data_IF_787463495096
#
_entry.id   IF_787463495096
#
_cell.length_a   1.000
_cell.length_b   1.000
_cell.length_c   1.000
_cell.angle_alpha   90.00
_cell.angle_beta   90.00
_cell.angle_gamma   90.00
#
_symmetry.space_group_name_H-M   'P 1'
#
loop_
_entity.id
_entity.type
_entity.pdbx_description
1 polymer ?
#
# COMPACT_ATOMS: atom_id res chain seq x y z
N UNK A 1 -32.28 47.92 -31.97
CA UNK A 1 -32.19 46.54 -31.58
C UNK A 1 -30.94 46.17 -31.55
N UNK A 2 -29.70 46.94 -31.61
CA UNK A 2 -28.09 46.70 -30.84
C UNK A 2 -28.25 46.94 -29.08
N UNK A 3 -28.24 48.11 -28.97
CA UNK A 3 -28.71 48.48 -27.67
C UNK A 3 -29.35 47.74 -26.69
N UNK A 4 -30.75 47.04 -27.11
CA UNK A 4 -31.36 46.16 -26.18
C UNK A 4 -30.68 44.57 -25.68
N UNK A 5 -30.41 44.07 -27.56
CA UNK A 5 -29.58 42.89 -27.22
C UNK A 5 -28.24 43.35 -26.29
N UNK A 6 -27.63 44.49 -26.40
CA UNK A 6 -26.51 44.63 -25.45
C UNK A 6 -27.10 44.80 -24.01
N UNK A 7 -28.30 45.59 -23.30
CA UNK A 7 -28.56 45.04 -22.63
C UNK A 7 -29.27 44.00 -22.20
N UNK A 8 -29.77 43.37 -22.41
CA UNK A 8 -29.92 41.54 -22.45
C UNK A 8 -28.89 41.00 -22.06
N UNK A 9 -27.57 40.94 -23.13
CA UNK A 9 -26.31 39.80 -23.03
C UNK A 9 -26.16 40.46 -21.50
N UNK A 10 -25.80 42.23 -20.91
CA UNK A 10 -25.19 42.64 -19.73
C UNK A 10 -25.99 42.36 -18.74
N UNK A 11 -27.43 42.35 -18.70
CA UNK A 11 -28.48 41.78 -17.71
C UNK A 11 -28.51 40.51 -17.90
N UNK A 12 -28.41 39.47 -18.79
CA UNK A 12 -28.46 37.97 -18.32
C UNK A 12 -27.01 37.44 -17.61
N UNK A 13 -25.93 38.37 -18.07
CA UNK A 13 -24.13 38.03 -17.57
C UNK A 13 -24.50 38.66 -16.58
N UNK A 14 -24.91 39.43 -15.91
CA UNK A 14 -25.18 40.36 -14.47
C UNK A 14 -25.53 38.73 -13.44
N UNK A 15 -27.21 38.77 -14.14
CA UNK A 15 -28.34 37.47 -13.84
C UNK A 15 -27.51 36.21 -13.34
N UNK A 16 -26.05 35.84 -14.54
CA UNK A 16 -25.48 35.10 -14.33
C UNK A 16 -24.86 35.04 -13.31
N UNK A 17 -24.06 36.08 -13.30
CA UNK A 17 -23.50 36.15 -11.93
C UNK A 17 -23.52 36.18 -10.36
N UNK A 18 -24.76 36.89 -10.75
CA UNK A 18 -25.81 37.02 -9.24
C UNK A 18 -26.61 35.64 -8.71
N UNK A 19 -26.91 34.91 -9.86
CA UNK A 19 -27.12 32.90 -9.59
C UNK A 19 -26.23 31.85 -9.49
N UNK A 20 -24.65 32.39 -9.88
CA UNK A 20 -23.55 31.34 -9.69
C UNK A 20 -23.53 30.89 -8.46
N UNK A 21 -23.24 31.80 -7.77
CA UNK A 21 -22.75 31.43 -6.33
C UNK A 21 -24.08 30.47 -6.01
N UNK A 22 -25.04 30.81 -6.14
CA UNK A 22 -26.23 29.71 -5.63
C UNK A 22 -26.13 28.38 -6.61
N UNK A 23 -25.64 28.44 -7.65
CA UNK A 23 -25.13 26.99 -8.61
C UNK A 23 -24.21 26.35 -8.11
N UNK A 24 -23.15 27.08 -7.80
CA UNK A 24 -21.66 26.50 -6.82
C UNK A 24 -22.32 26.04 -5.50
N UNK A 25 -23.36 26.88 -4.84
CA UNK A 25 -23.53 26.62 -3.50
C UNK A 25 -23.95 24.79 -3.58
N UNK A 26 -25.16 24.63 -4.81
CA UNK A 26 -26.06 23.58 -4.89
C UNK A 26 -24.90 22.56 -5.27
N UNK A 27 -23.97 22.81 -6.19
CA UNK A 27 -23.14 22.05 -6.36
C UNK A 27 -21.84 21.53 -5.28
N UNK A 28 -22.01 22.33 -4.42
CA UNK A 28 -21.06 22.11 -3.36
C UNK A 28 -21.48 21.26 -1.88
N UNK A 29 -23.09 21.36 -1.96
CA UNK A 29 -24.12 20.44 -1.33
C UNK A 29 -24.14 18.97 -1.82
N UNK A 30 -24.17 19.13 -3.07
CA UNK A 30 -23.82 17.67 -3.56
C UNK A 30 -22.71 17.01 -3.68
N UNK A 31 -21.67 17.72 -4.15
CA UNK A 31 -20.66 17.03 -3.49
C UNK A 31 -19.94 16.45 -2.08
N UNK A 32 -20.66 17.18 -1.24
CA UNK A 32 -20.45 16.70 -0.06
C UNK A 32 -21.07 15.51 0.50
N UNK A 33 -22.63 15.89 0.18
CA UNK A 33 -23.52 14.18 0.10
C UNK A 33 -22.95 12.96 -0.62
N UNK A 34 -22.61 13.41 -1.96
CA UNK A 34 -22.32 12.09 -2.97
C UNK A 34 -20.77 11.88 -2.04
N UNK A 35 -20.20 12.49 -1.40
CA UNK A 35 -18.58 12.38 -0.94
C UNK A 35 -19.17 11.66 -0.17
N UNK A 36 -19.80 11.79 1.09
CA UNK A 36 -20.15 10.97 2.05
C UNK A 36 -20.67 9.55 1.53
N UNK A 37 -21.76 9.64 0.98
CA UNK A 37 -22.28 8.17 0.52
C UNK A 37 -20.98 7.39 0.17
N UNK A 38 -20.30 7.30 -0.60
CA UNK A 38 -19.17 6.65 -1.34
C UNK A 38 -18.48 6.51 -0.05
N UNK A 39 -18.23 7.37 0.87
CA UNK A 39 -17.21 7.08 2.32
C UNK A 39 -18.13 6.10 2.72
N UNK A 40 -19.33 5.70 3.27
CA UNK A 40 -20.01 5.24 4.35
C UNK A 40 -20.24 3.28 3.95
N UNK A 41 -19.80 2.45 4.61
CA UNK A 41 -19.38 1.37 4.27
C UNK A 41 -19.59 -0.15 5.46
N UNK A 42 -19.56 -0.89 5.71
CA UNK A 42 -20.08 -1.72 6.90
C UNK A 42 -19.23 -1.44 8.19
N UNK A 43 -18.26 -0.85 7.64
CA UNK A 43 -16.84 -0.48 8.85
C UNK A 43 -17.39 1.26 9.48
N UNK A 44 -17.81 1.73 8.80
CA UNK A 44 -17.61 3.34 8.64
C UNK A 44 -18.93 3.82 8.32
N UNK A 45 -20.16 4.61 9.31
CA UNK A 45 -21.21 4.94 8.93
C UNK A 45 -20.69 6.44 8.91
N UNK A 46 -21.04 7.75 7.44
CA UNK A 46 -21.04 8.66 7.38
C UNK A 46 -21.82 9.59 7.15
N UNK A 47 -22.35 10.79 8.12
CA UNK A 47 -23.67 11.26 7.60
C UNK A 47 -23.39 13.14 7.65
N UNK A 48 -24.25 13.57 6.94
CA UNK A 48 -24.33 15.17 6.99
C UNK A 48 -25.39 15.35 8.03
N UNK A 49 -24.72 16.17 9.11
CA UNK A 49 -25.64 16.37 10.24
C UNK A 49 -26.69 17.66 9.79
N UNK A 50 -25.60 18.70 9.17
CA UNK A 50 -26.57 19.98 8.98
C UNK A 50 -25.66 20.57 7.93
N UNK A 51 -26.24 21.32 6.53
CA UNK A 51 -25.55 22.24 5.71
C UNK A 51 -26.37 23.66 5.60
N UNK A 52 -25.94 24.57 6.20
CA UNK A 52 -26.01 26.03 5.96
C UNK A 52 -25.84 26.68 4.73
N UNK A 53 -26.44 26.69 3.86
CA UNK A 53 -26.36 27.43 2.58
C UNK A 53 -26.85 29.09 2.59
N UNK A 54 -25.28 29.52 2.52
CA UNK A 54 -25.64 31.29 2.77
C UNK A 54 -25.14 31.37 0.83
N UNK A 55 -25.01 32.43 0.27
CA UNK A 55 -24.62 32.96 -1.24
C UNK A 55 -23.54 33.20 -1.83
N UNK A 56 -22.11 33.28 -0.75
CA UNK A 56 -20.64 33.70 -0.95
C UNK A 56 -20.20 32.41 0.00
N UNK A 57 -20.88 31.86 1.00
CA UNK A 57 -20.34 31.05 1.84
C UNK A 57 -21.73 29.63 2.39
N UNK A 58 -20.79 28.41 2.68
CA UNK A 58 -22.05 27.57 3.18
C UNK A 58 -21.00 26.98 4.40
N UNK A 59 -21.87 26.48 5.31
CA UNK A 59 -21.63 25.74 6.47
C UNK A 59 -21.76 24.26 6.50
N UNK A 60 -21.11 23.35 6.91
CA UNK A 60 -21.58 22.28 6.89
C UNK A 60 -20.80 21.37 7.91
N UNK A 61 -21.73 20.23 8.54
CA UNK A 61 -21.57 19.33 9.82
C UNK A 61 -21.39 18.48 9.46
N UNK A 62 -20.55 17.69 9.66
CA UNK A 62 -20.31 15.89 9.16
C UNK A 62 -19.91 15.34 10.33
N UNK A 63 -20.88 13.89 10.38
CA UNK A 63 -20.01 12.98 11.50
C UNK A 63 -19.85 11.61 10.94
N UNK A 64 -18.69 11.09 11.69
CA UNK A 64 -18.07 9.68 10.89
C UNK A 64 -18.32 8.92 12.49
N UNK A 65 -18.63 7.79 12.25
CA UNK A 65 -19.06 7.05 13.35
C UNK A 65 -18.75 5.10 12.85
N UNK A 66 -17.77 5.05 14.22
CA UNK A 66 -17.29 3.24 13.95
C UNK A 66 -18.57 2.47 13.71
N UNK A 67 -18.89 1.30 12.93
CA UNK A 67 -19.49 0.31 13.02
C UNK A 67 -18.97 -1.12 13.35
N UNK A 68 -18.00 -0.94 12.65
CA UNK A 68 -16.76 -2.22 13.11
C UNK A 68 -16.89 -2.69 14.61
N UNK A 69 -17.55 -3.44 15.25
CA UNK A 69 -17.12 -3.92 16.77
C UNK A 69 -16.60 -3.86 17.94
N UNK A 70 -15.20 -4.61 16.16
CA UNK A 70 -13.69 -5.09 17.10
C UNK A 70 -13.02 -3.68 17.23
N UNK A 71 -12.95 -2.84 16.14
CA UNK A 71 -12.29 -1.67 16.26
C UNK A 71 -13.36 -0.77 17.22
N UNK A 72 -14.53 -0.63 17.18
CA UNK A 72 -15.27 -0.05 18.35
C UNK A 72 -14.92 -0.08 19.84
N UNK A 73 -14.83 -1.52 20.15
CA UNK A 73 -14.25 -1.96 21.36
C UNK A 73 -13.27 -1.71 21.71
N UNK A 74 -12.24 -1.60 20.66
CA UNK A 74 -10.33 -1.43 21.01
C UNK A 74 -10.65 0.30 21.57
N UNK A 75 -11.18 0.96 20.12
CA UNK A 75 -11.39 2.41 21.00
C UNK A 75 -11.79 2.87 22.05
N UNK A 76 -12.77 2.10 22.28
CA UNK A 76 -13.83 2.65 24.00
C UNK A 76 -12.66 1.79 24.69
N UNK A 77 -12.15 1.13 25.08
CA UNK A 77 -11.01 0.36 26.06
C UNK A 77 -9.84 0.82 25.98
N UNK A 78 -9.58 1.86 24.93
CA UNK A 78 -8.38 2.81 24.80
C UNK A 78 -8.75 4.34 25.43
N UNK A 79 -10.44 4.08 26.01
CA UNK A 79 -10.65 5.70 26.08
C UNK A 79 -10.77 6.64 24.77
N UNK A 80 -10.66 6.38 23.53
CA UNK A 80 -10.96 7.39 22.09
C UNK A 80 -12.30 7.14 21.84
N UNK A 81 -12.81 8.20 21.27
CA UNK A 81 -14.11 8.54 20.32
C UNK A 81 -14.02 7.81 19.59
N UNK A 82 -15.59 7.17 19.38
CA UNK A 82 -15.95 6.27 18.11
C UNK A 82 -16.62 6.97 17.54
N UNK A 83 -16.82 8.47 17.30
CA UNK A 83 -17.59 9.15 16.62
C UNK A 83 -16.78 10.54 17.01
N UNK A 84 -16.40 11.17 15.40
CA UNK A 84 -16.12 12.30 15.10
C UNK A 84 -16.73 13.29 13.99
N UNK A 85 -16.97 14.26 14.71
CA UNK A 85 -17.57 15.18 14.16
C UNK A 85 -16.89 15.92 13.40
N UNK A 86 -17.03 16.62 12.47
CA UNK A 86 -15.92 17.64 11.43
C UNK A 86 -16.84 18.91 10.60
N UNK A 87 -16.03 20.07 11.47
CA UNK A 87 -16.91 20.93 10.83
C UNK A 87 -16.13 21.71 9.60
N UNK A 88 -17.32 22.39 8.49
CA UNK A 88 -16.48 22.77 7.04
C UNK A 88 -16.89 23.93 7.03
N UNK A 89 -16.05 25.03 7.10
CA UNK A 89 -16.47 25.99 5.99
C UNK A 89 -16.12 26.39 4.69
N UNK A 90 -17.25 26.75 3.62
CA UNK A 90 -17.30 26.48 2.21
C UNK A 90 -17.41 27.70 1.78
N UNK A 91 -16.75 27.98 0.89
CA UNK A 91 -16.50 29.69 -0.33
C UNK A 91 -16.70 29.32 -1.38
N UNK A 92 -17.51 29.76 -1.69
CA UNK A 92 -17.64 30.16 -2.97
C UNK A 92 -17.41 30.93 -3.97
N UNK A 93 -16.31 30.46 -4.68
CA UNK A 93 -15.34 31.39 -5.91
C UNK A 93 -16.40 31.47 -7.10
N UNK A 94 -16.23 32.02 -8.24
CA UNK A 94 -16.39 32.60 -9.59
C UNK A 94 -15.91 30.76 -10.20
N UNK A 95 -14.90 30.68 -10.04
CA UNK A 95 -14.65 29.32 -10.60
C UNK A 95 -14.25 28.40 -9.97
N UNK A 96 -14.40 28.47 -8.92
CA UNK A 96 -13.92 27.11 -7.41
C UNK A 96 -14.58 26.98 -6.34
N UNK A 97 -14.92 26.02 -5.41
CA UNK A 97 -14.88 25.58 -4.25
C UNK A 97 -13.72 25.73 -2.98
N UNK A 98 -13.60 26.35 -2.30
CA UNK A 98 -12.46 25.80 -1.31
C UNK A 98 -13.67 25.34 -0.16
N UNK A 99 -12.81 24.77 0.61
CA UNK A 99 -13.64 24.61 2.06
C UNK A 99 -12.49 24.18 2.91
N UNK A 100 -11.99 24.90 4.33
CA UNK A 100 -11.71 24.14 5.52
C UNK A 100 -12.35 23.79 6.17
N UNK A 101 -12.10 22.31 6.55
CA UNK A 101 -12.32 20.85 7.82
C UNK A 101 -11.54 21.02 9.00
N UNK A 102 -12.30 21.16 9.67
CA UNK A 102 -11.49 20.42 10.96
C UNK A 102 -12.87 19.80 12.55
N UNK A 103 -11.94 19.37 12.98
CA UNK A 103 -12.86 18.53 13.88
C UNK A 103 -13.25 19.29 15.20
N UNK A 104 -14.48 19.01 15.51
CA UNK A 104 -15.29 19.67 16.51
C UNK A 104 -14.37 19.62 17.69
N UNK A 105 -14.37 20.74 18.46
CA UNK A 105 -14.18 21.18 19.61
C UNK A 105 -13.92 20.52 20.45
N UNK A 106 -14.99 19.06 20.63
CA UNK A 106 -14.81 18.42 21.84
C UNK A 106 -13.89 17.31 21.29
N UNK A 107 -13.25 16.78 20.23
CA UNK A 107 -12.26 15.76 19.57
C UNK A 107 -10.99 16.21 20.39
N UNK A 108 -10.26 17.68 20.12
CA UNK A 108 -9.44 18.09 20.96
C UNK A 108 -8.27 17.62 19.61
N UNK A 109 -8.52 17.01 18.71
CA UNK A 109 -7.29 16.45 17.30
C UNK A 109 -6.74 18.12 16.30
N UNK A 110 -5.91 18.53 16.70
CA UNK A 110 -5.47 19.81 15.73
C UNK A 110 -4.99 19.71 14.31
N UNK A 111 -6.18 18.44 13.97
CA UNK A 111 -6.02 18.64 12.21
C UNK A 111 -6.96 19.13 11.22
N UNK A 112 -6.50 20.11 10.16
CA UNK A 112 -7.42 20.61 9.34
C UNK A 112 -6.99 20.03 8.07
N UNK A 113 -7.96 20.48 7.17
CA UNK A 113 -7.92 20.13 5.80
C UNK A 113 -8.42 20.94 5.22
N UNK A 114 -7.89 21.71 3.81
CA UNK A 114 -8.05 22.56 3.18
C UNK A 114 -8.36 21.89 1.99
N UNK A 115 -9.41 22.02 1.06
CA UNK A 115 -9.31 21.57 -0.21
C UNK A 115 -9.73 22.67 -0.92
N UNK A 116 -9.46 23.01 -2.64
CA UNK A 116 -9.74 23.43 -3.39
C UNK A 116 -10.27 22.93 -4.50
N UNK A 117 -11.60 22.68 -4.84
CA UNK A 117 -12.41 22.26 -6.35
C UNK A 117 -12.64 23.35 -7.37
N UNK A 118 -11.93 22.80 -8.49
CA UNK A 118 -12.03 23.66 -9.86
C UNK A 118 -13.01 23.30 -10.45
N UNK A 119 -13.88 23.99 -11.30
CA UNK A 119 -14.91 23.88 -12.42
C UNK A 119 -15.11 22.46 -13.04
N UNK A 120 -13.12 21.73 -13.19
CA UNK A 120 -12.99 20.73 -14.12
C UNK A 120 -13.70 19.86 -13.36
N UNK A 121 -13.67 19.84 -11.81
CA UNK A 121 -13.44 18.93 -10.79
C UNK A 121 -12.07 18.77 -10.51
N UNK A 122 -11.06 18.91 -10.46
CA UNK A 122 -9.87 18.28 -10.10
C UNK A 122 -10.19 19.38 -8.61
N UNK A 123 -9.36 18.63 -7.48
CA UNK A 123 -9.53 19.06 -5.73
C UNK A 123 -8.20 19.27 -5.90
N UNK A 124 -7.53 20.25 -5.09
CA UNK A 124 -6.63 20.35 -4.61
C UNK A 124 -6.61 20.00 -2.98
N UNK A 125 -5.72 19.52 -2.46
CA UNK A 125 -5.94 18.96 -1.25
C UNK A 125 -4.74 19.00 0.18
N UNK A 126 -4.60 20.32 1.06
CA UNK A 126 -3.78 19.96 2.17
C UNK A 126 -4.32 19.90 3.51
N UNK A 127 -4.21 18.58 4.10
CA UNK A 127 -4.10 18.23 5.59
C UNK A 127 -2.83 18.71 5.92
N UNK A 128 -3.16 19.67 7.51
CA UNK A 128 -2.18 19.61 7.96
C UNK A 128 -2.58 19.43 9.26
N UNK A 129 -1.69 18.74 10.15
CA UNK A 129 -1.69 18.35 11.85
C UNK A 129 -0.83 19.57 12.38
N UNK A 130 -1.41 20.14 13.69
CA UNK A 130 -0.42 20.75 14.28
C UNK A 130 0.40 20.14 15.30
N UNK A 131 1.29 20.38 16.15
CA UNK A 131 1.87 19.66 17.22
C UNK A 131 0.96 18.90 18.52
N UNK A 132 0.82 17.61 18.29
CA UNK A 132 -0.31 16.68 18.69
C UNK A 132 -0.35 16.27 19.95
N UNK A 133 -0.55 16.69 20.88
CA UNK A 133 -0.41 15.38 22.48
C UNK A 133 -1.89 15.53 22.99
N UNK A 134 -1.27 13.81 22.84
CA UNK A 134 -2.46 12.65 23.67
C UNK A 134 -2.23 12.01 24.86
N UNK A 135 -3.28 11.81 26.11
CA UNK A 135 -2.69 10.95 27.05
C UNK A 135 -4.04 10.18 27.43
N UNK A 136 -3.85 8.77 26.98
CA UNK A 136 -4.56 7.78 27.17
C UNK A 136 -4.82 7.47 28.53
N UNK A 137 -6.47 7.39 29.00
CA UNK A 137 -6.92 6.75 29.74
C UNK A 137 -6.97 5.91 30.03
N UNK A 138 -7.25 4.41 29.07
CA UNK A 138 -7.56 3.16 29.20
C UNK A 138 -6.73 2.43 29.98
N UNK A 139 -6.91 0.91 30.08
CA UNK A 139 -6.15 0.00 30.74
C UNK A 139 -4.49 -0.23 30.95
N UNK A 140 -4.01 0.39 30.08
CA UNK A 140 -2.40 0.67 29.43
C UNK A 140 -2.29 1.82 28.99
N UNK A 141 -2.62 2.98 30.17
CA UNK A 141 -1.69 4.49 29.49
C UNK A 141 -0.76 4.67 28.43
N UNK A 142 -0.66 5.51 28.02
CA UNK A 142 0.19 5.76 27.54
C UNK A 142 0.52 7.06 26.71
N UNK A 143 1.47 8.18 26.51
CA UNK A 143 1.39 9.30 25.77
C UNK A 143 1.71 9.23 24.33
N UNK A 144 1.19 10.01 23.71
CA UNK A 144 1.53 10.01 22.43
C UNK A 144 1.67 11.49 22.22
N UNK A 145 2.85 11.66 21.18
CA UNK A 145 3.83 12.95 20.68
C UNK A 145 3.86 12.91 19.35
N UNK A 146 3.00 14.42 18.74
CA UNK A 146 3.01 13.81 17.35
C UNK A 146 3.73 15.55 16.81
N UNK A 147 4.75 15.54 16.19
CA UNK A 147 4.88 16.86 15.31
C UNK A 147 4.42 16.94 14.65
N UNK A 148 4.15 18.51 14.17
CA UNK A 148 3.26 18.97 12.90
C UNK A 148 3.69 18.29 11.61
N UNK A 149 2.70 17.70 10.66
CA UNK A 149 2.56 16.85 9.39
C UNK A 149 1.78 17.63 8.72
N UNK A 150 2.41 17.13 7.25
CA UNK A 150 1.13 17.63 6.35
C UNK A 150 1.40 16.35 5.32
N UNK A 151 0.01 16.53 4.57
CA UNK A 151 -0.23 15.39 3.47
C UNK A 151 -1.02 16.84 2.74
N UNK A 152 -0.73 16.66 1.57
CA UNK A 152 -0.83 17.54 0.10
C UNK A 152 -1.12 17.00 -1.23
N UNK A 153 -2.18 17.29 -1.73
CA UNK A 153 -1.80 16.69 -2.97
C UNK A 153 -2.66 17.16 -3.92
N UNK A 154 -3.37 16.39 -5.20
CA UNK A 154 -4.41 16.56 -6.05
C UNK A 154 -5.52 15.64 -6.39
N UNK A 155 -6.72 15.53 -6.60
CA UNK A 155 -7.28 14.39 -7.17
C UNK A 155 -8.19 15.21 -8.52
N UNK A 156 -8.48 14.12 -9.23
CA UNK A 156 -9.22 14.68 -10.38
C UNK A 156 -10.75 14.09 -10.49
N UNK A 157 -11.93 14.02 -11.17
CA UNK A 157 -12.88 13.39 -11.63
C UNK A 157 -12.92 11.94 -12.15
N UNK A 158 -11.32 12.24 -12.74
CA UNK A 158 -11.10 10.92 -13.80
C UNK A 158 -10.28 9.68 -12.61
N UNK A 159 -10.24 10.13 -11.52
CA UNK A 159 -9.57 8.72 -9.97
C UNK A 159 -8.09 9.17 -10.27
N UNK A 160 -7.64 10.15 -10.81
CA UNK A 160 -6.06 10.31 -10.61
C UNK A 160 -5.63 11.06 -9.61
N UNK A 161 -4.94 10.48 -8.87
CA UNK A 161 -4.12 11.23 -7.36
C UNK A 161 -2.94 11.37 -7.43
N UNK A 162 -2.09 12.50 -6.80
CA UNK A 162 -0.72 12.40 -6.62
C UNK A 162 -0.73 13.65 -5.05
N UNK A 163 0.06 12.76 -4.17
CA UNK A 163 0.14 12.99 -2.97
C UNK A 163 1.69 13.42 -2.63
N UNK A 164 1.71 13.91 -1.32
CA UNK A 164 2.61 14.12 -0.49
C UNK A 164 2.29 14.29 0.85
N UNK A 165 2.96 13.26 1.47
CA UNK A 165 3.35 12.96 2.84
C UNK A 165 4.68 13.29 3.74
N UNK A 166 4.15 14.46 4.50
CA UNK A 166 5.46 14.61 5.56
C UNK A 166 5.23 14.06 6.95
N UNK A 167 5.57 13.59 7.36
CA UNK A 167 5.37 12.99 9.08
C UNK A 167 6.77 13.04 10.16
N UNK A 168 7.57 14.35 10.69
CA UNK A 168 8.80 14.28 10.99
C UNK A 168 8.80 13.04 12.26
N UNK A 169 7.59 13.43 13.00
CA UNK A 169 8.24 12.33 14.01
C UNK A 169 6.71 12.05 14.79
N UNK A 170 6.59 10.87 15.74
CA UNK A 170 5.92 10.13 16.27
C UNK A 170 6.45 9.40 17.65
N UNK A 171 6.16 9.83 18.62
CA UNK A 171 6.39 9.16 19.67
C UNK A 171 5.48 8.62 20.78
N UNK A 172 5.19 7.46 21.39
CA UNK A 172 4.62 6.84 22.12
C UNK A 172 5.52 5.94 23.29
N UNK A 173 4.82 7.25 24.49
CA UNK A 173 5.72 6.52 26.06
C UNK A 173 4.96 6.16 26.63
N UNK A 174 4.70 4.71 26.91
CA UNK A 174 4.42 4.18 28.06
C UNK A 174 4.20 4.22 29.24
N UNK A 175 3.69 4.09 30.23
CA UNK A 175 3.52 4.45 31.32
C UNK A 175 4.52 3.44 32.28
N UNK A 176 4.38 2.46 31.91
CA UNK A 176 5.63 1.48 32.42
C UNK A 176 7.25 1.43 32.09
N UNK A 177 7.77 2.61 31.20
CA UNK A 177 8.61 3.45 30.74
C UNK A 177 9.23 2.84 29.34
N UNK A 178 8.56 1.46 28.62
CA UNK A 178 8.62 1.73 27.43
C UNK A 178 8.78 2.40 26.64
N UNK A 179 9.06 2.53 25.46
CA UNK A 179 8.43 3.88 24.09
C UNK A 179 9.04 3.11 22.54
N UNK A 180 8.09 3.64 22.02
CA UNK A 180 8.13 3.48 20.48
C UNK A 180 8.41 4.75 19.89
N UNK A 181 9.22 5.04 19.28
CA UNK A 181 9.58 6.24 18.15
C UNK A 181 9.35 6.16 17.01
N UNK A 182 9.06 7.01 16.18
CA UNK A 182 8.99 6.90 14.79
C UNK A 182 9.20 8.41 14.12
N UNK A 183 10.49 8.38 13.24
CA UNK A 183 11.00 9.81 12.26
C UNK A 183 11.33 9.39 11.25
N UNK A 184 10.97 11.20 10.53
CA UNK A 184 11.38 11.16 9.30
C UNK A 184 10.46 10.23 8.40
N UNK A 185 9.30 9.96 8.49
CA UNK A 185 8.51 9.47 7.39
C UNK A 185 7.81 10.00 6.48
N UNK A 186 8.25 10.00 4.64
CA UNK A 186 7.80 10.48 3.77
C UNK A 186 7.23 9.50 2.97
N UNK A 187 6.09 10.44 2.79
CA UNK A 187 5.07 9.29 1.68
C UNK A 187 5.32 10.42 -0.19
N UNK A 188 5.60 9.45 -0.76
CA UNK A 188 4.96 10.25 -2.58
C UNK A 188 4.73 9.59 -3.28
N UNK A 189 3.11 10.09 -3.85
CA UNK A 189 2.63 9.09 -4.82
C UNK A 189 1.73 9.58 -6.28
N UNK A 190 1.91 9.18 -7.15
CA UNK A 190 1.16 9.56 -8.31
C UNK A 190 0.51 8.13 -9.47
N UNK A 191 -1.50 8.38 -9.46
CA UNK A 191 -1.41 7.21 -10.31
C UNK A 191 -3.23 7.78 -10.21
N UNK A 192 -3.64 6.50 -10.46
CA UNK A 192 -5.17 6.44 -10.71
C UNK A 192 -5.99 5.13 -10.24
N UNK A 193 -6.57 4.94 -9.25
CA UNK A 193 -7.32 3.53 -9.29
C UNK A 193 -8.27 3.65 -10.42
N UNK A 194 -7.75 2.24 -11.20
CA UNK A 194 -9.15 1.55 -12.16
C UNK A 194 -9.38 0.73 -12.10
N UNK A 195 -10.28 -0.19 -11.56
CA UNK A 195 -11.18 -1.16 -11.50
C UNK A 195 -10.60 -1.89 -10.67
N UNK A 196 -10.16 -1.47 -9.57
CA UNK A 196 -9.40 -1.98 -8.37
C UNK A 196 -8.47 -2.08 -8.02
N UNK A 197 -7.38 -1.40 -8.97
CA UNK A 197 -6.37 -1.32 -9.58
C UNK A 197 -5.75 -0.01 -9.09
N UNK A 198 -4.46 -0.09 -8.33
CA UNK A 198 -3.74 1.48 -8.59
C UNK A 198 -2.61 1.36 -9.61
N UNK A 199 -3.30 2.05 -10.67
CA UNK A 199 -1.97 2.18 -11.73
C UNK A 199 -0.96 3.15 -11.35
N UNK A 200 0.23 2.94 -11.49
CA UNK A 200 0.98 4.54 -10.90
C UNK A 200 2.18 4.06 -10.02
N UNK A 201 2.66 5.07 -9.38
CA UNK A 201 3.91 4.81 -8.54
C UNK A 201 3.34 5.57 -6.97
N UNK A 202 4.46 4.69 -5.99
CA UNK A 202 3.86 5.47 -4.69
C UNK A 202 5.17 4.74 -4.14
N UNK A 203 6.33 5.58 -3.28
CA UNK A 203 6.96 5.37 -2.31
C UNK A 203 6.62 6.29 -1.05
N UNK A 204 7.55 5.28 0.18
CA UNK A 204 7.30 5.63 1.35
C UNK A 204 8.47 5.20 2.33
N UNK A 205 8.96 6.30 2.98
CA UNK A 205 10.36 6.30 3.82
C UNK A 205 10.15 6.48 4.82
N UNK A 206 11.20 5.95 5.67
CA UNK A 206 11.16 5.82 7.14
C UNK A 206 12.48 5.94 7.56
N UNK A 207 12.56 7.03 8.02
CA UNK A 207 13.86 7.48 8.56
C UNK A 207 14.52 6.80 9.41
N UNK A 208 13.80 6.52 11.14
CA UNK A 208 14.21 5.57 11.74
C UNK A 208 12.78 5.45 13.02
N UNK A 209 12.94 4.00 13.64
CA UNK A 209 11.93 3.33 14.22
C UNK A 209 13.22 2.70 15.03
N UNK A 210 12.41 3.38 16.40
CA UNK A 210 13.31 2.21 18.09
C UNK A 210 12.00 2.02 18.74
N UNK A 211 12.54 0.78 19.56
CA UNK A 211 11.60 0.21 20.39
C UNK A 211 12.64 0.29 21.50
N UNK A 212 12.18 0.71 23.13
CA UNK A 212 12.63 1.06 23.89
C UNK A 212 12.21 0.07 24.86
N UNK A 213 12.66 -0.83 25.56
CA UNK A 213 12.72 -1.37 26.88
C UNK A 213 12.12 -0.07 28.05
N UNK A 214 12.00 -0.98 29.56
CA UNK A 214 11.89 -0.33 30.67
C UNK A 214 12.64 -0.26 30.69
N UNK A 215 14.07 -0.38 30.39
CA UNK A 215 15.50 0.01 30.87
C UNK A 215 16.39 0.93 30.22
N UNK A 216 15.54 1.59 28.88
CA UNK A 216 15.74 2.36 27.98
C UNK A 216 17.25 1.80 27.28
N UNK A 217 16.71 0.08 27.47
CA UNK A 217 17.48 -0.11 26.00
C UNK A 217 17.02 -0.42 25.19
N UNK A 218 17.43 -0.35 23.88
CA UNK A 218 17.28 -0.48 22.64
C UNK A 218 16.99 -1.90 22.42
N UNK A 219 15.74 -2.37 22.26
CA UNK A 219 14.98 -3.65 21.91
C UNK A 219 15.15 -3.84 20.12
N UNK A 220 14.75 -2.44 19.37
CA UNK A 220 14.80 -2.95 17.95
C UNK A 220 14.77 -1.37 17.72
N UNK A 221 15.77 -1.25 16.50
CA UNK A 221 16.11 0.15 15.95
C UNK A 221 16.63 -0.59 14.10
N UNK A 222 15.50 0.41 13.57
CA UNK A 222 15.54 -0.17 11.91
C UNK A 222 15.97 1.88 11.77
N UNK A 223 16.73 1.53 11.11
CA UNK A 223 17.92 2.91 10.27
C UNK A 223 17.59 2.91 8.90
N UNK A 224 16.67 3.80 8.18
CA UNK A 224 16.23 4.20 6.53
C UNK A 224 15.92 2.58 6.06
N UNK A 225 14.01 2.79 5.95
CA UNK A 225 13.26 1.93 5.08
C UNK A 225 12.96 2.58 4.16
N UNK A 226 12.77 2.02 3.23
CA UNK A 226 11.61 2.42 1.88
C UNK A 226 11.04 1.40 1.40
N UNK A 227 9.88 1.94 0.76
CA UNK A 227 8.87 1.10 0.35
C UNK A 227 8.85 1.73 -0.93
N UNK A 228 8.93 0.96 -2.12
CA UNK A 228 8.48 2.05 -3.66
C UNK A 228 7.52 0.85 -4.21
N UNK A 229 6.64 0.80 -4.66
CA UNK A 229 5.47 0.20 -5.49
C UNK A 229 5.30 1.24 -6.73
N UNK A 230 5.08 0.43 -7.63
CA UNK A 230 5.26 0.88 -9.67
C UNK A 230 4.13 -0.28 -10.34
N UNK A 231 3.25 0.31 -10.70
CA UNK A 231 2.44 -0.73 -11.65
C UNK A 231 2.08 -0.29 -12.83
N UNK A 232 1.87 -0.82 -13.65
CA UNK A 232 1.30 -0.45 -15.05
C UNK A 232 0.48 -1.63 -15.67
N UNK A 233 -0.66 -0.99 -16.53
CA UNK A 233 -1.58 -1.64 -17.12
C UNK A 233 -1.22 -1.81 -18.65
N UNK A 234 -1.32 -2.62 -19.68
CA UNK A 234 -1.27 -2.55 -20.85
C UNK A 234 -2.79 -3.29 -21.39
N UNK A 235 -3.11 -1.54 -21.65
CA UNK A 235 -4.41 -1.43 -22.04
C UNK A 235 -4.86 -2.39 -23.64
N UNK A 236 -4.15 -2.76 -23.85
CA UNK A 236 -4.31 -3.41 -25.81
C UNK A 236 -4.32 -4.37 -25.17
N UNK A 237 -3.69 -5.54 -24.46
CA UNK A 237 -3.59 -6.75 -23.82
C UNK A 237 -4.67 -7.32 -22.24
N UNK A 238 -4.45 -6.19 -21.44
CA UNK A 238 -5.79 -6.09 -20.73
C UNK A 238 -4.73 -7.07 -19.42
N UNK A 239 -3.13 -6.63 -19.60
CA UNK A 239 -2.00 -7.27 -18.51
C UNK A 239 -1.72 -6.15 -17.64
N UNK A 240 -1.55 -6.17 -16.17
CA UNK A 240 -1.14 -5.70 -15.65
C UNK A 240 -0.12 -6.30 -14.67
N UNK A 241 1.02 -5.10 -14.16
CA UNK A 241 2.21 -5.70 -13.70
C UNK A 241 2.63 -5.05 -12.96
N UNK A 242 2.79 -5.45 -11.67
CA UNK A 242 3.36 -4.48 -10.62
C UNK A 242 4.79 -5.09 -9.59
N UNK A 243 5.50 -3.97 -9.31
CA UNK A 243 7.08 -3.87 -8.86
C UNK A 243 6.69 -3.77 -7.16
N UNK A 244 7.38 -4.22 -6.21
CA UNK A 244 7.27 -3.81 -5.05
C UNK A 244 9.08 -3.94 -4.90
N UNK A 245 9.12 -3.08 -4.05
CA UNK A 245 10.74 -2.86 -3.84
C UNK A 245 11.03 -2.20 -2.21
N UNK A 246 11.35 -3.04 -1.15
CA UNK A 246 11.33 -2.91 0.01
C UNK A 246 12.97 -2.82 0.30
N UNK A 247 13.47 -1.61 1.04
CA UNK A 247 15.10 -1.48 1.09
C UNK A 247 15.50 -0.93 2.49
N UNK A 248 16.09 -1.87 3.44
CA UNK A 248 16.46 -1.39 4.47
C UNK A 248 18.32 -0.84 4.77
N UNK A 249 18.25 0.22 4.89
CA UNK A 249 19.55 0.39 5.53
C UNK A 249 20.05 0.01 6.63
N UNK A 250 19.69 -0.51 7.65
CA UNK A 250 20.13 -0.89 9.07
C UNK A 250 18.81 -1.95 9.32
N UNK A 251 18.96 -2.72 9.98
CA UNK A 251 17.89 -3.31 11.02
C UNK A 251 18.71 -3.98 12.75
N UNK A 252 18.76 -3.72 13.54
CA UNK A 252 19.05 -4.22 14.52
C UNK A 252 18.34 -4.62 15.41
N UNK A 253 18.10 -5.92 16.29
CA UNK A 253 17.09 -6.76 17.59
C UNK A 253 18.49 -6.97 18.07
N UNK A 254 18.28 -6.61 19.33
CA UNK A 254 19.45 -7.15 20.02
C UNK A 254 20.75 -6.84 20.03
N UNK A 255 21.55 -8.27 19.99
CA UNK A 255 22.74 -8.45 19.32
C UNK A 255 22.93 -8.59 18.15
N UNK A 256 21.97 -8.53 17.38
CA UNK A 256 22.36 -9.18 15.95
C UNK A 256 21.24 -7.81 14.59
N UNK A 257 22.49 -7.50 13.62
CA UNK A 257 22.22 -6.57 12.72
C UNK A 257 22.32 -6.91 11.15
N UNK A 258 21.07 -6.64 10.58
CA UNK A 258 21.06 -6.84 9.11
C UNK A 258 21.67 -5.07 8.51
N UNK A 259 22.01 -5.62 7.38
CA UNK A 259 22.69 -4.55 6.80
C UNK A 259 22.42 -4.37 5.00
N UNK A 260 21.97 -3.14 4.70
CA UNK A 260 21.84 -2.91 3.19
C UNK A 260 20.83 -4.48 2.76
N UNK A 261 19.25 -4.54 3.17
CA UNK A 261 19.08 -5.54 2.87
C UNK A 261 17.74 -5.27 1.80
N UNK A 262 18.14 -5.48 0.58
CA UNK A 262 17.26 -4.79 -0.93
C UNK A 262 16.08 -6.50 -0.74
N UNK A 263 14.95 -6.14 -1.22
CA UNK A 263 13.78 -7.36 -1.95
C UNK A 263 13.00 -6.46 -2.81
N UNK A 264 13.27 -7.00 -3.78
CA UNK A 264 12.84 -6.53 -5.44
C UNK A 264 12.24 -7.22 -5.82
N UNK A 265 10.53 -7.77 -5.87
CA UNK A 265 9.72 -8.57 -6.65
C UNK A 265 8.91 -7.74 -7.30
N UNK A 266 8.40 -8.26 -8.47
CA UNK A 266 7.69 -8.41 -9.59
C UNK A 266 6.93 -9.53 -10.25
N UNK A 267 5.50 -8.91 -10.38
CA UNK A 267 4.19 -9.93 -10.95
C UNK A 267 3.84 -9.15 -12.11
N UNK A 268 4.46 -10.12 -13.21
CA UNK A 268 4.57 -9.49 -14.58
C UNK A 268 3.10 -10.14 -15.55
N UNK A 269 2.52 -9.64 -16.16
CA UNK A 269 1.85 -10.15 -17.47
C UNK A 269 0.76 -10.78 -16.76
N UNK A 270 0.04 -10.79 -16.15
CA UNK A 270 -0.95 -11.10 -14.97
C UNK A 270 -2.74 -10.73 -15.78
N UNK A 271 -2.94 -11.48 -16.04
CA UNK A 271 -4.84 -11.01 -16.92
C UNK A 271 -5.67 -10.45 -15.69
N UNK A 272 -6.09 -9.62 -16.45
CA UNK A 272 -6.19 -7.96 -15.34
C UNK A 272 -7.85 -8.93 -14.93
N UNK A 273 -8.51 -9.14 -15.55
CA UNK A 273 -10.21 -9.08 -15.34
C UNK A 273 -9.74 -10.45 -14.13
N UNK A 274 -9.18 -11.49 -14.09
CA UNK A 274 -8.93 -13.13 -13.48
C UNK A 274 -8.54 -12.45 -12.30
N UNK A 275 -7.46 -11.47 -11.92
CA UNK A 275 -6.75 -10.76 -11.35
C UNK A 275 -8.01 -10.08 -10.35
N UNK A 276 -8.91 -9.34 -10.89
CA UNK A 276 -9.75 -8.67 -9.88
C UNK A 276 -10.55 -9.89 -9.44
N UNK A 277 -11.56 -10.26 -10.53
CA UNK A 277 -11.76 -11.50 -9.89
C UNK A 277 -11.75 -12.50 -8.33
N UNK A 278 -10.15 -12.42 -8.16
CA UNK A 278 -9.37 -13.46 -7.15
C UNK A 278 -9.37 -12.33 -6.06
N UNK A 279 -9.06 -10.86 -6.58
CA UNK A 279 -8.93 -10.04 -5.45
C UNK A 279 -10.12 -9.52 -4.69
N UNK A 280 -11.29 -9.69 -5.46
CA UNK A 280 -12.65 -9.43 -4.85
C UNK A 280 -12.99 -10.52 -3.99
N UNK A 281 -12.90 -11.63 -4.35
CA UNK A 281 -13.31 -12.90 -3.40
C UNK A 281 -12.18 -12.86 -2.21
N UNK A 282 -11.41 -12.03 -2.30
CA UNK A 282 -10.10 -12.53 -1.30
C UNK A 282 -10.24 -11.28 0.04
N UNK A 283 -11.14 -10.00 -0.40
CA UNK A 283 -11.12 -8.78 0.18
C UNK A 283 -12.42 -8.87 1.06
N UNK A 284 -13.67 -10.09 1.02
CA UNK A 284 -14.74 -10.28 1.80
C UNK A 284 -14.18 -10.80 3.41
N UNK A 285 -12.88 -11.52 3.56
CA UNK A 285 -12.11 -11.76 4.68
C UNK A 285 -12.98 -13.09 5.12
N UNK A 286 -13.47 -13.91 4.00
CA UNK A 286 -14.16 -15.19 4.23
C UNK A 286 -13.30 -16.51 4.28
N UNK A 287 -13.03 -16.88 5.48
CA UNK A 287 -12.15 -18.35 5.31
C UNK A 287 -12.57 -18.79 4.19
N UNK A 288 -11.59 -19.38 3.59
CA UNK A 288 -11.12 -20.56 2.41
C UNK A 288 -12.29 -21.30 2.53
N UNK A 289 -13.16 -21.09 2.10
CA UNK A 289 -14.50 -22.49 1.73
C UNK A 289 -14.35 -22.94 0.51
N UNK A 290 -14.91 -24.33 0.56
CA UNK A 290 -14.96 -24.96 -0.63
C UNK A 290 -15.95 -24.32 -1.71
N UNK A 291 -16.59 -23.41 -1.29
CA UNK A 291 -17.43 -22.59 -1.96
C UNK A 291 -16.95 -21.67 -2.99
N UNK A 292 -15.53 -20.94 -2.10
CA UNK A 292 -15.03 -20.10 -2.49
C UNK A 292 -14.09 -20.25 -3.63
N UNK A 293 -13.54 -21.74 -3.43
CA UNK A 293 -12.72 -22.53 -3.98
C UNK A 293 -13.47 -22.56 -5.53
N UNK A 294 -14.37 -23.03 -5.74
CA UNK A 294 -15.09 -23.05 -6.40
C UNK A 294 -15.51 -21.78 -7.37
N UNK A 295 -15.54 -20.35 -6.67
CA UNK A 295 -16.21 -19.73 -7.47
C UNK A 295 -14.69 -19.31 -7.74
N UNK A 296 -13.59 -19.13 -7.20
CA UNK A 296 -12.06 -19.06 -7.74
C UNK A 296 -11.69 -19.85 -8.74
N UNK A 297 -12.14 -21.07 -9.24
CA UNK A 297 -11.48 -21.83 -10.44
C UNK A 297 -11.63 -21.49 -11.62
N UNK A 298 -12.79 -20.24 -12.03
CA UNK A 298 -12.35 -20.09 -13.60
C UNK A 298 -11.06 -19.02 -13.70
N UNK A 299 -11.07 -18.33 -12.76
CA UNK A 299 -10.23 -16.95 -12.66
C UNK A 299 -8.87 -17.45 -12.25
N UNK A 300 -8.38 -19.15 -11.78
CA UNK A 300 -7.55 -18.98 -11.34
C UNK A 300 -6.75 -20.12 -12.86
N UNK A 301 -8.30 -20.41 -13.61
CA UNK A 301 -8.15 -21.20 -15.01
C UNK A 301 -7.32 -20.35 -15.79
N UNK A 302 -8.02 -19.19 -16.14
CA UNK A 302 -8.01 -18.03 -17.15
C UNK A 302 -6.42 -17.38 -16.45
N UNK A 303 -6.00 -17.21 -15.76
CA UNK A 303 -4.89 -16.80 -14.99
C UNK A 303 -3.57 -17.46 -15.43
N UNK A 304 -3.43 -19.06 -15.06
CA UNK A 304 -2.88 -19.67 -16.15
C UNK A 304 -2.79 -19.57 -17.38
N UNK A 305 -4.02 -20.07 -18.25
CA UNK A 305 -3.97 -19.85 -19.76
C UNK A 305 -3.51 -18.66 -20.49
N UNK A 306 -3.65 -17.33 -19.73
CA UNK A 306 -3.39 -16.33 -20.19
C UNK A 306 -1.91 -16.28 -19.67
N UNK A 307 -1.17 -17.24 -18.84
CA UNK A 307 0.27 -17.10 -18.21
C UNK A 307 0.72 -15.50 -17.74
N UNK A 308 1.53 -15.46 -16.67
CA UNK A 308 2.11 -14.50 -16.08
C UNK A 308 3.46 -14.98 -16.04
N UNK A 309 4.52 -13.95 -14.74
CA UNK A 309 5.78 -13.82 -14.55
C UNK A 309 5.75 -13.67 -13.03
N UNK A 310 7.01 -14.19 -12.58
CA UNK A 310 6.94 -14.06 -11.19
C UNK A 310 8.15 -14.23 -10.81
N UNK A 311 9.19 -12.54 -10.35
CA UNK A 311 10.34 -12.54 -10.41
C UNK A 311 11.03 -11.79 -9.38
N UNK A 312 12.24 -12.28 -8.27
CA UNK A 312 12.76 -11.88 -7.53
C UNK A 312 13.82 -10.93 -8.14
N UNK A 313 13.74 -9.83 -8.75
CA UNK A 313 14.85 -9.14 -9.33
C UNK A 313 15.83 -8.93 -8.74
N UNK A 314 15.74 -9.00 -7.01
CA UNK A 314 17.01 -8.57 -6.46
C UNK A 314 16.35 -9.36 -4.89
N UNK A 315 16.99 -10.05 -4.18
CA UNK A 315 16.84 -10.34 -2.42
C UNK A 315 18.71 -10.12 -2.19
N UNK A 316 18.91 -9.41 -1.78
CA UNK A 316 20.23 -8.88 -0.91
C UNK A 316 20.09 -8.65 0.62
N UNK A 317 20.90 -9.02 1.33
CA UNK A 317 21.40 -8.74 2.65
C UNK A 317 22.36 -9.04 3.21
N UNK A 318 23.20 -8.06 4.05
CA UNK A 318 24.46 -8.50 4.86
C UNK A 318 24.30 -8.52 6.09
N UNK A 319 24.90 -9.85 7.10
CA UNK A 319 25.01 -9.92 8.06
C UNK A 319 26.12 -10.47 8.69
N UNK A 320 26.99 -9.37 9.28
CA UNK A 320 28.13 -9.43 9.84
C UNK A 320 28.75 -8.87 8.79
N UNK A 321 29.86 -9.83 8.52
CA UNK A 321 30.63 -9.58 7.51
C UNK A 321 30.29 -10.60 6.05
N UNK A 322 29.44 -11.30 6.68
CA UNK A 322 28.55 -12.37 5.31
C UNK A 322 27.38 -11.68 4.34
N UNK A 323 27.35 -11.60 3.08
CA UNK A 323 26.75 -11.38 2.37
C UNK A 323 26.00 -12.73 1.92
N UNK A 324 24.74 -12.76 1.42
CA UNK A 324 23.80 -13.38 1.08
C UNK A 324 23.01 -12.16 -0.33
N UNK A 325 23.27 -12.83 -1.87
CA UNK A 325 22.14 -12.23 -2.69
C UNK A 325 21.52 -13.67 -3.78
N UNK A 326 20.34 -13.17 -3.76
CA UNK A 326 19.32 -14.05 -4.90
C UNK A 326 18.67 -13.35 -5.93
N UNK A 327 18.11 -14.17 -7.07
CA UNK A 327 17.62 -13.76 -7.77
C UNK A 327 16.40 -14.77 -8.71
N UNK A 328 15.61 -14.75 -9.15
CA UNK A 328 15.18 -15.88 -9.58
C UNK A 328 13.65 -15.15 -10.29
N UNK A 329 13.32 -15.79 -11.60
CA UNK A 329 12.28 -15.64 -12.43
C UNK A 329 11.44 -16.66 -12.55
N UNK A 330 10.21 -16.78 -12.54
CA UNK A 330 9.68 -18.17 -13.43
C UNK A 330 8.53 -17.77 -14.30
N UNK A 331 8.17 -18.06 -15.06
CA UNK A 331 7.28 -17.85 -15.92
C UNK A 331 6.18 -19.00 -16.37
N UNK A 332 4.88 -18.89 -16.42
CA UNK A 332 3.98 -19.68 -16.84
C UNK A 332 3.45 -19.07 -18.12
N UNK A 333 3.88 -19.81 -19.30
CA UNK A 333 2.97 -19.11 -20.33
C UNK A 333 1.49 -19.44 -20.89
N UNK A 334 1.51 -18.16 -21.78
CA UNK A 334 0.27 -18.63 -22.52
C UNK A 334 -0.51 -20.01 -23.35
N UNK A 335 -1.36 -20.56 -22.69
CA UNK A 335 -1.98 -21.70 -23.06
C UNK A 335 -1.71 -22.84 -22.08
N UNK A 336 -1.98 -21.84 -20.81
CA UNK A 336 -1.16 -23.43 -19.92
C UNK A 336 -3.02 -23.79 -19.43
N UNK A 337 -3.35 -24.76 -19.47
CA UNK A 337 -4.33 -25.10 -19.39
C UNK A 337 -4.79 -26.29 -17.64
N UNK A 338 -5.89 -26.22 -17.44
CA UNK A 338 -5.93 -27.67 -16.84
C UNK A 338 -5.16 -28.10 -15.50
N UNK A 339 -4.58 -26.88 -14.68
CA UNK A 339 -3.55 -26.97 -13.71
C UNK A 339 -4.28 -27.12 -12.60
N UNK A 340 -5.74 -26.93 -12.51
CA UNK A 340 -6.58 -27.76 -11.20
C UNK A 340 -6.78 -28.98 -11.13
N UNK A 341 -7.09 -29.44 -12.30
CA UNK A 341 -7.52 -30.92 -12.52
C UNK A 341 -5.60 -31.85 -12.52
N UNK A 342 -4.78 -31.15 -12.82
CA UNK A 342 -3.48 -31.91 -13.21
C UNK A 342 -2.74 -30.87 -12.75
N UNK A 343 -2.28 -30.44 -11.76
CA UNK A 343 -0.95 -29.43 -11.25
C UNK A 343 0.12 -30.13 -11.55
N UNK A 344 0.53 -31.45 -11.70
CA UNK A 344 1.69 -31.86 -12.82
C UNK A 344 1.70 -31.31 -14.06
N UNK A 345 0.91 -30.83 -14.43
CA UNK A 345 0.88 -30.17 -16.05
C UNK A 345 1.71 -28.58 -16.07
N UNK A 346 1.19 -27.97 -14.84
CA UNK A 346 2.31 -26.70 -14.24
C UNK A 346 3.59 -27.23 -14.54
N UNK A 347 4.18 -28.15 -13.64
CA UNK A 347 5.55 -28.12 -13.71
C UNK A 347 6.35 -28.30 -14.74
N UNK A 348 5.60 -29.37 -16.04
CA UNK A 348 6.08 -29.74 -17.62
C UNK A 348 6.20 -28.43 -18.17
N UNK A 349 5.74 -27.06 -18.19
CA UNK A 349 5.32 -26.02 -18.95
C UNK A 349 6.47 -24.59 -18.43
N UNK A 350 6.71 -24.85 -16.60
CA UNK A 350 7.30 -23.76 -16.25
C UNK A 350 8.52 -23.73 -17.21
N UNK A 351 8.64 -22.33 -16.63
CA UNK A 351 10.61 -22.00 -17.21
C UNK A 351 10.87 -20.93 -16.46
N UNK A 352 12.21 -20.80 -16.81
CA UNK A 352 12.73 -19.99 -15.49
C UNK A 352 14.14 -19.96 -14.97
N UNK A 353 14.85 -19.27 -14.07
CA UNK A 353 15.79 -19.27 -13.81
C UNK A 353 16.32 -18.86 -12.08
N UNK A 354 17.08 -19.50 -11.58
CA UNK A 354 17.35 -18.96 -10.39
C UNK A 354 19.06 -19.09 -10.26
N UNK A 355 19.20 -18.02 -9.48
CA UNK A 355 21.08 -17.80 -8.52
C UNK A 355 20.81 -17.02 -7.81
N UNK A 356 21.46 -18.09 -6.89
CA UNK A 356 21.68 -17.67 -5.47
C UNK A 356 23.49 -17.37 -4.92
N UNK A 357 24.05 -16.49 -4.34
CA UNK A 357 24.99 -16.42 -3.58
C UNK A 357 24.97 -16.23 -2.09
N UNK A 358 25.79 -17.23 -1.48
CA UNK A 358 26.20 -17.43 0.08
C UNK A 358 27.27 -16.94 0.38
N UNK A 359 27.72 -16.04 0.66
CA UNK A 359 29.57 -15.75 0.95
C UNK A 359 29.92 -16.67 1.78
N UNK A 360 31.63 -16.80 1.74
CA UNK A 360 32.15 -17.88 2.75
C UNK A 360 31.85 -17.16 4.28
N UNK A 361 32.13 -16.06 4.24
CA UNK A 361 31.98 -15.34 5.83
C UNK A 361 30.33 -15.89 6.11
N UNK A 362 29.46 -15.57 5.69
CA UNK A 362 27.90 -16.17 6.25
C UNK A 362 27.72 -17.07 6.57
N UNK A 363 28.84 -18.13 5.84
CA UNK A 363 28.49 -19.82 6.26
C UNK A 363 29.51 -19.70 7.77
N UNK A 364 30.54 -19.24 7.51
CA UNK A 364 31.24 -19.15 9.18
C UNK A 364 30.26 -18.63 10.59
N UNK A 365 29.76 -17.62 10.26
CA UNK A 365 29.13 -17.04 10.98
C UNK A 365 27.97 -17.76 11.26
N UNK A 366 27.32 -18.42 10.42
CA UNK A 366 26.45 -19.63 10.28
C UNK A 366 26.44 -20.49 10.20
N UNK A 367 26.84 -21.58 11.03
CA UNK A 367 27.60 -23.00 10.87
C UNK A 367 26.03 -23.87 10.36
N UNK A 368 24.80 -23.82 11.10
CA UNK A 368 23.70 -24.01 10.40
C UNK A 368 23.75 -24.14 8.97
N UNK A 369 23.97 -23.27 7.80
CA UNK A 369 23.78 -22.96 6.61
C UNK A 369 25.07 -24.12 5.97
N UNK A 370 25.95 -24.37 6.35
CA UNK A 370 27.05 -24.76 5.84
C UNK A 370 26.27 -26.94 5.45
N UNK A 371 26.36 -27.07 6.09
CA UNK A 371 25.90 -28.95 5.59
C UNK A 371 25.11 -28.34 4.66
N UNK A 372 23.99 -27.41 3.98
CA UNK A 372 22.83 -27.07 3.17
C UNK A 372 23.94 -27.18 1.87
N UNK A 373 24.46 -26.07 2.01
CA UNK A 373 25.68 -25.65 0.70
C UNK A 373 26.58 -26.61 0.17
N UNK A 374 27.11 -27.49 1.17
CA UNK A 374 28.13 -28.16 1.19
C UNK A 374 27.61 -29.71 0.48
N UNK A 375 26.54 -29.40 0.72
CA UNK A 375 25.78 -31.05 0.43
C UNK A 375 24.97 -30.74 -1.44
N UNK A 376 24.96 -29.42 -1.36
CA UNK A 376 24.64 -28.77 -2.90
C UNK A 376 25.87 -29.13 -3.57
N UNK A 377 27.11 -28.60 -3.31
CA UNK A 377 28.38 -28.65 -3.93
C UNK A 377 28.58 -30.06 -4.11
N UNK A 378 28.51 -31.29 -3.22
CA UNK A 378 28.51 -32.51 -3.77
C UNK A 378 27.85 -33.34 -4.61
N UNK A 379 26.63 -32.48 -4.42
CA UNK A 379 26.12 -33.09 -5.92
C UNK A 379 25.46 -32.16 -6.98
N UNK A 380 27.03 -31.58 -7.45
CA UNK A 380 27.42 -30.84 -8.68
C UNK A 380 26.27 -29.62 -8.78
N UNK A 381 25.33 -29.00 -7.78
CA UNK A 381 24.45 -28.30 -7.81
C UNK A 381 24.98 -27.02 -7.45
N UNK A 382 25.75 -26.61 -6.89
CA UNK A 382 26.48 -25.60 -6.43
C UNK A 382 27.95 -25.53 -6.77
N UNK A 383 28.16 -24.83 -6.58
CA UNK A 383 29.97 -24.29 -6.89
C UNK A 383 30.18 -23.86 -5.62
N UNK A 384 31.76 -23.92 -5.06
CA UNK A 384 32.28 -22.92 -4.24
C UNK A 384 33.85 -22.32 -4.98
N UNK A 385 33.65 -21.27 -4.58
CA UNK A 385 34.85 -20.57 -4.81
C UNK A 385 35.36 -19.35 -3.80
N UNK A 386 36.54 -17.86 -4.04
CA UNK A 386 36.87 -17.33 -3.13
C UNK A 386 35.52 -16.20 -2.50
N UNK A 387 34.32 -16.45 -3.42
CA UNK A 387 33.72 -15.71 -3.51
C UNK A 387 32.46 -15.90 -2.53
N UNK A 388 32.40 -17.54 -1.91
CA UNK A 388 31.63 -18.15 -1.43
C UNK A 388 30.73 -19.38 -2.34
N UNK A 389 29.50 -19.68 -1.85
CA UNK A 389 28.81 -20.86 -2.46
C UNK A 389 27.82 -20.10 -3.86
N UNK A 390 27.95 -20.47 -5.12
CA UNK A 390 27.27 -20.08 -5.65
C UNK A 390 26.16 -21.26 -6.81
N UNK A 391 24.88 -21.05 -6.69
CA UNK A 391 24.01 -21.84 -7.11
C UNK A 391 23.57 -20.90 -8.38
N UNK A 392 23.37 -21.62 -9.78
CA UNK A 392 22.84 -21.34 -10.87
C UNK A 392 22.38 -22.19 -11.13
N UNK A 393 20.43 -22.30 -11.98
CA UNK A 393 19.62 -22.94 -12.25
C UNK A 393 19.25 -22.60 -13.28
N UNK A 394 19.15 -23.41 -14.92
CA UNK A 394 17.78 -22.94 -15.51
C UNK A 394 16.38 -23.42 -15.57
N UNK A 395 15.40 -22.82 -15.61
CA UNK A 395 14.48 -24.10 -15.92
C UNK A 395 13.78 -24.25 -17.25
N UNK A 396 14.20 -25.40 -17.26
CA UNK A 396 13.51 -25.65 -19.03
C UNK A 396 12.47 -26.34 -19.21
N UNK A 397 11.00 -26.52 -18.89
CA UNK A 397 9.75 -27.71 -19.75
C UNK A 397 9.88 -28.86 -18.19
N UNK A 398 9.91 -28.08 -16.64
CA UNK A 398 10.07 -28.78 -16.11
C UNK A 398 11.49 -29.72 -15.39
N UNK A 399 12.38 -29.05 -16.19
CA UNK A 399 13.69 -29.34 -15.74
C UNK A 399 14.79 -28.98 -14.85
N UNK A 400 15.02 -28.72 -14.04
CA UNK A 400 16.51 -28.00 -13.56
C UNK A 400 17.57 -28.10 -14.02
N UNK A 401 18.57 -27.17 -15.09
CA UNK A 401 19.53 -27.81 -15.73
C UNK A 401 20.26 -26.69 -15.01
N UNK A 402 21.34 -27.37 -14.33
CA UNK A 402 22.19 -26.95 -13.68
C UNK A 402 23.84 -26.59 -14.13
N UNK A 403 24.73 -25.46 -13.95
CA UNK A 403 25.72 -25.13 -14.70
C UNK A 403 26.57 -26.26 -14.93
N UNK A 404 26.91 -27.37 -14.42
CA UNK A 404 27.61 -28.30 -14.30
C UNK A 404 26.84 -29.85 -15.76
N UNK A 405 25.69 -29.26 -16.20
CA UNK A 405 25.05 -29.40 -17.19
C UNK A 405 24.30 -30.97 -16.54
N UNK A 406 23.98 -31.27 -15.23
CA UNK A 406 23.23 -31.98 -14.64
C UNK A 406 22.14 -31.57 -14.91
N UNK A 407 20.81 -32.48 -14.95
CA UNK A 407 19.28 -32.75 -15.31
C UNK A 407 18.58 -33.05 -13.92
N UNK A 408 17.54 -32.41 -13.29
CA UNK A 408 16.80 -32.71 -12.44
C UNK A 408 15.44 -32.17 -12.10
N UNK A 409 14.39 -33.49 -12.41
CA UNK A 409 13.27 -32.60 -12.62
C UNK A 409 12.24 -31.94 -11.33
N UNK A 410 11.91 -31.10 -11.68
CA UNK A 410 11.19 -29.80 -10.40
C UNK A 410 10.82 -30.81 -9.29
N UNK A 411 9.74 -31.52 -10.11
CA UNK A 411 8.70 -32.58 -8.94
C UNK A 411 9.36 -33.30 -7.74
N UNK A 412 10.80 -33.40 -8.06
CA UNK A 412 11.89 -33.91 -7.65
C UNK A 412 12.22 -33.15 -5.71
N UNK A 413 12.42 -31.78 -6.27
CA UNK A 413 12.49 -30.88 -5.01
C UNK A 413 11.41 -30.54 -4.35
N UNK A 414 10.00 -30.68 -5.25
CA UNK A 414 8.87 -30.56 -4.49
C UNK A 414 8.46 -31.49 -3.40
N UNK A 415 8.45 -32.67 -3.85
CA UNK A 415 7.94 -34.04 -3.01
C UNK A 415 8.19 -33.67 -1.73
N UNK A 416 9.35 -33.55 -1.05
CA UNK A 416 9.28 -32.94 0.31
C UNK A 416 8.11 -31.55 1.16
N UNK A 417 7.98 -31.30 0.12
CA UNK A 417 6.82 -29.84 0.61
C UNK A 417 5.44 -30.56 0.44
N UNK A 418 5.21 -31.34 -0.79
CA UNK A 418 3.88 -31.92 -0.59
C UNK A 418 3.48 -33.34 0.14
N UNK A 419 4.73 -33.82 0.93
CA UNK A 419 4.36 -34.76 1.62
C UNK A 419 4.14 -34.21 3.19
N UNK A 420 4.14 -32.17 3.63
CA UNK A 420 4.28 -32.01 4.53
C UNK A 420 2.74 -31.44 4.73
#
# INVERSE_FOLDING_TARGET
MKTLKRIGAVGGAVALILCWPLAVGQVGQKIVTDGLANLSNDQVKTELVSYERGYFSSSAVTRYTVLDRDIKRQLEQQGLPTEWVINSDIQHHAFSLSAVSTFSEQTHIPLQLNTQTRLNGSTDFQMHLDNWFYQSKGEQPFTLSMTASSLQGTASILGEISYALTLPSIALNFTNGEQVQLANVYGEGKGKQEKGFWVGQHKITLGEMTIRDVRQATRFNLNHAMYEFRSSMDASKQRFTGQHMVTVRALKTGDDEIRDAIFDFTLGDVDRKAFTQLSELYQDGRTLSNSLINQARPAIEKLFSQGFSLTLNRLALTMGQGELEAKWQLTVPEGTHDVLHDPGALFSVLSGSLEALVSQSLVKDYPFIQQGVDQLVLMEMATHNEQGYQLKVDIHNGLLVFASGKQVPLTALMMPLLLQ
#
